data_IF_488196259893
#
_entry.id   IF_488196259893
#
_cell.length_a   1.000
_cell.length_b   1.000
_cell.length_c   1.000
_cell.angle_alpha   90.00
_cell.angle_beta   90.00
_cell.angle_gamma   90.00
#
_symmetry.space_group_name_H-M   'P 1'
#
loop_
_entity.id
_entity.type
_entity.pdbx_description
1 polymer ?
#
# COMPACT_ATOMS: atom_id res chain seq x y z
N UNK A 1 17.46 4.14 13.84
CA UNK A 1 17.84 2.87 14.04
C UNK A 1 17.81 2.54 12.68
N UNK A 2 18.94 1.55 11.99
CA UNK A 2 18.79 1.19 10.79
C UNK A 2 18.09 -0.13 10.76
N UNK A 3 16.63 -0.12 10.31
CA UNK A 3 15.36 -0.96 9.90
C UNK A 3 16.13 -1.93 9.02
N UNK A 4 17.12 -1.94 8.13
CA UNK A 4 17.97 -2.80 7.43
C UNK A 4 18.26 -3.94 7.90
N UNK A 5 18.58 -4.06 8.71
CA UNK A 5 19.25 -5.50 10.24
C UNK A 5 18.56 -6.45 10.58
N UNK A 6 17.23 -5.75 11.16
CA UNK A 6 16.16 -7.15 11.70
C UNK A 6 15.06 -7.07 10.51
N UNK A 7 14.90 -6.79 9.44
CA UNK A 7 14.26 -6.92 8.46
C UNK A 7 15.25 -8.20 7.03
N UNK A 8 16.36 -8.15 7.54
CA UNK A 8 17.20 -9.33 7.07
C UNK A 8 17.22 -10.29 7.65
N UNK A 9 17.21 -10.58 9.14
CA UNK A 9 16.73 -11.56 9.99
C UNK A 9 15.78 -11.96 10.23
N UNK A 10 14.86 -11.45 10.09
CA UNK A 10 13.36 -11.95 10.16
C UNK A 10 13.20 -12.73 8.85
N UNK A 11 13.71 -12.24 7.13
CA UNK A 11 13.54 -12.71 6.18
C UNK A 11 15.08 -12.93 5.50
N UNK A 12 14.98 -13.77 5.33
CA UNK A 12 16.48 -13.75 4.68
C UNK A 12 16.30 -14.41 3.67
N UNK A 13 15.64 -14.72 2.92
CA UNK A 13 14.59 -14.90 1.33
C UNK A 13 14.70 -13.50 0.93
N UNK A 14 15.07 -12.55 1.25
CA UNK A 14 15.05 -10.91 0.39
C UNK A 14 16.48 -10.93 0.03
N UNK A 15 17.87 -11.27 0.67
CA UNK A 15 18.80 -11.36 0.11
C UNK A 15 18.90 -12.22 -1.50
N UNK A 16 18.64 -13.18 -1.85
CA UNK A 16 18.11 -14.01 -2.69
C UNK A 16 17.62 -13.68 -3.65
N UNK A 17 16.85 -12.60 -3.90
CA UNK A 17 15.09 -12.70 -4.75
C UNK A 17 15.03 -11.14 -5.46
N UNK A 18 16.86 -10.97 -6.18
CA UNK A 18 16.60 -9.76 -7.01
C UNK A 18 15.23 -9.73 -7.92
N UNK A 19 14.91 -10.49 -8.11
CA UNK A 19 13.30 -10.54 -9.63
C UNK A 19 12.50 -10.66 -9.17
N UNK A 20 12.19 -11.45 -8.23
CA UNK A 20 10.69 -11.66 -7.41
C UNK A 20 10.08 -10.34 -6.67
N UNK A 21 8.52 -10.08 -7.58
CA UNK A 21 7.68 -9.17 -7.05
C UNK A 21 7.35 -9.42 -5.63
N UNK A 22 7.52 -7.98 -5.76
CA UNK A 22 6.79 -8.08 -3.80
C UNK A 22 5.40 -7.58 -3.69
N UNK A 23 4.61 -8.16 -3.41
CA UNK A 23 3.10 -7.74 -3.16
C UNK A 23 3.20 -7.74 -1.40
N UNK A 24 2.33 -6.21 -1.40
CA UNK A 24 1.90 -5.63 -0.20
C UNK A 24 0.55 -5.31 -0.03
N UNK A 25 -0.05 -5.80 0.69
CA UNK A 25 -1.58 -5.47 0.53
C UNK A 25 -2.37 -5.35 1.78
N UNK A 26 -3.12 -5.09 2.78
CA UNK A 26 -4.11 -5.10 4.14
C UNK A 26 -3.89 -6.58 4.29
N UNK A 27 -4.12 -7.01 5.70
CA UNK A 27 -4.62 -8.20 6.02
C UNK A 27 -6.23 -8.46 6.00
N UNK A 28 -6.77 -7.25 5.83
CA UNK A 28 -8.39 -7.64 5.95
C UNK A 28 -9.15 -8.47 4.84
N UNK A 29 -9.85 -9.48 6.13
CA UNK A 29 -10.04 -11.20 5.66
C UNK A 29 -11.45 -10.39 4.43
N UNK A 30 -11.08 -11.16 3.28
CA UNK A 30 -12.47 -11.24 2.89
C UNK A 30 -13.82 -11.06 3.56
N UNK A 31 -15.03 -10.59 2.63
CA UNK A 31 -16.15 -11.15 3.28
C UNK A 31 -17.24 -12.43 2.90
N UNK A 32 -15.94 -12.48 1.81
CA UNK A 32 -17.01 -14.52 1.09
C UNK A 32 -15.40 -14.52 0.51
N UNK A 33 -14.71 -15.33 1.87
CA UNK A 33 -13.58 -16.10 1.77
C UNK A 33 -13.18 -17.28 1.76
N UNK A 34 -13.50 -18.31 0.52
CA UNK A 34 -12.92 -19.59 0.05
C UNK A 34 -12.33 -19.66 -0.58
N UNK A 35 -11.65 -19.13 -2.03
CA UNK A 35 -10.54 -19.18 -2.79
C UNK A 35 -9.72 -18.57 -3.58
N UNK A 36 -9.33 -17.40 -2.77
CA UNK A 36 -7.77 -16.52 -2.98
C UNK A 36 -6.67 -16.72 -1.99
N UNK A 37 -6.85 -17.95 -1.25
CA UNK A 37 -5.71 -18.28 -0.30
C UNK A 37 -4.96 -19.54 -1.05
N UNK A 38 -4.92 -20.05 -2.27
CA UNK A 38 -4.12 -20.83 -3.30
C UNK A 38 -3.04 -20.36 -3.81
N UNK A 39 -2.94 -19.31 -4.13
CA UNK A 39 -2.01 -18.87 -5.45
C UNK A 39 -1.03 -17.59 -5.08
N UNK A 40 -1.39 -17.07 -3.48
CA UNK A 40 -0.99 -15.90 -3.38
C UNK A 40 -0.12 -15.83 -1.64
N UNK A 41 1.76 -15.91 -2.40
CA UNK A 41 2.59 -15.85 -1.10
C UNK A 41 2.37 -14.81 -0.15
N UNK A 42 2.05 -15.18 0.86
CA UNK A 42 1.60 -13.73 1.95
C UNK A 42 2.61 -12.63 2.04
N UNK A 43 2.78 -12.09 1.48
CA UNK A 43 3.81 -10.61 1.45
C UNK A 43 3.78 -9.62 2.52
N UNK A 44 4.26 -10.30 3.81
CA UNK A 44 3.92 -9.06 4.88
C UNK A 44 3.16 -9.02 6.17
N UNK A 45 3.05 -9.21 7.60
CA UNK A 45 2.24 -9.62 8.34
C UNK A 45 2.12 -7.54 8.27
N UNK A 46 1.16 -7.00 7.95
CA UNK A 46 0.47 -5.61 8.81
C UNK A 46 -0.38 -6.20 9.79
N UNK A 47 -0.31 -5.57 10.81
CA UNK A 47 -1.26 -5.55 11.97
C UNK A 47 -2.79 -4.98 11.10
N UNK A 48 -3.93 -5.76 12.08
CA UNK A 48 -5.02 -5.77 11.57
C UNK A 48 -5.89 -4.33 11.61
N UNK A 49 -6.08 -3.92 11.03
CA UNK A 49 -6.70 -2.30 10.30
C UNK A 49 -5.49 -1.52 10.69
N UNK A 50 -4.33 -1.39 10.12
CA UNK A 50 -3.36 -0.06 9.91
C UNK A 50 -3.62 0.20 8.79
N UNK A 51 -4.35 1.22 8.36
CA UNK A 51 -4.38 1.65 7.22
C UNK A 51 -3.21 3.01 6.52
N UNK A 52 -2.49 3.22 8.06
CA UNK A 52 -1.10 4.19 7.62
C UNK A 52 -0.20 3.58 7.05
N UNK A 53 -0.03 1.74 7.15
CA UNK A 53 0.92 1.39 6.78
C UNK A 53 0.78 0.27 5.63
N UNK A 54 -0.73 0.50 4.53
CA UNK A 54 -1.08 0.27 3.72
C UNK A 54 -0.71 1.28 2.67
N UNK A 55 0.50 1.03 1.56
CA UNK A 55 0.84 2.17 1.37
C UNK A 55 0.02 2.77 -0.14
N UNK A 56 -1.17 2.01 -0.19
CA UNK A 56 -2.27 2.43 -1.16
C UNK A 56 -3.52 3.92 -0.44
N UNK A 57 -3.45 3.16 0.84
CA UNK A 57 -4.11 3.98 2.10
C UNK A 57 -3.99 5.58 1.79
N UNK A 58 -2.55 5.76 2.53
CA UNK A 58 -2.38 7.02 2.34
C UNK A 58 -1.85 7.77 1.54
N UNK A 59 -1.55 7.31 0.41
CA UNK A 59 -0.57 8.21 -0.64
C UNK A 59 -2.05 8.13 -2.02
N UNK A 60 -2.40 7.03 -2.02
CA UNK A 60 -2.67 6.66 -3.58
C UNK A 60 -4.66 7.23 -3.04
N UNK A 61 -5.08 6.57 -2.65
CA UNK A 61 -6.00 6.82 -2.09
C UNK A 61 -6.30 8.39 -1.23
N UNK A 62 -5.31 8.59 -0.43
CA UNK A 62 -5.31 10.25 -0.34
C UNK A 62 -5.53 11.30 -1.49
N UNK A 63 -4.42 11.27 -2.21
CA UNK A 63 -4.29 11.85 -3.27
C UNK A 63 -5.84 12.23 -4.00
N UNK A 64 -6.49 10.66 -3.87
CA UNK A 64 -7.35 10.30 -5.28
C UNK A 64 -8.50 11.02 -4.61
N UNK A 65 -9.04 10.88 -3.30
CA UNK A 65 -10.16 11.48 -2.35
C UNK A 65 -10.29 13.54 -2.66
N UNK A 66 -8.65 13.92 -2.69
CA UNK A 66 -8.49 15.05 -2.95
C UNK A 66 -9.24 15.59 -4.51
N UNK A 67 -9.00 15.10 -4.99
CA UNK A 67 -8.96 15.13 -6.46
C UNK A 67 -10.92 14.61 -7.07
N UNK A 68 -11.29 14.33 -6.30
CA UNK A 68 -12.60 13.36 -6.13
C UNK A 68 -13.95 14.32 -5.34
N UNK A 69 -13.18 14.90 -4.17
CA UNK A 69 -13.93 16.31 -3.20
C UNK A 69 -15.06 16.64 -4.24
N UNK A 70 -14.63 17.35 -5.05
CA UNK A 70 -15.50 18.24 -5.85
C UNK A 70 -16.64 17.67 -7.27
N UNK A 71 -16.56 16.01 -7.17
CA UNK A 71 -16.64 15.63 -8.18
C UNK A 71 -17.83 15.06 -8.67
N UNK A 72 -18.93 15.35 -9.07
CA UNK A 72 -20.60 14.47 -9.51
C UNK A 72 -20.37 13.62 -10.46
N UNK A 73 -20.64 12.11 -10.53
CA UNK A 73 -20.70 10.97 -11.44
C UNK A 73 -22.03 11.08 -10.78
N UNK A 74 -22.45 11.06 -12.55
CA UNK A 74 -24.54 9.73 -13.15
C UNK A 74 -24.20 8.80 -13.16
N UNK A 75 -22.81 8.15 -13.92
CA UNK A 75 -22.95 6.74 -14.73
C UNK A 75 -21.29 6.01 -13.64
N UNK A 76 -21.64 4.70 -13.94
CA UNK A 76 -20.19 3.86 -13.55
C UNK A 76 -19.10 4.25 -14.64
N UNK A 77 -19.59 4.68 -15.80
CA UNK A 77 -18.82 5.19 -17.00
C UNK A 77 -18.00 6.30 -16.62
N UNK A 78 -18.45 7.42 -16.31
CA UNK A 78 -18.36 8.73 -15.82
C UNK A 78 -16.85 8.29 -14.76
N UNK A 79 -17.35 7.27 -13.56
CA UNK A 79 -16.06 6.94 -12.49
C UNK A 79 -14.92 6.63 -12.99
N UNK A 80 -14.94 5.64 -13.85
CA UNK A 80 -14.27 4.71 -14.75
C UNK A 80 -13.07 5.52 -15.12
N UNK A 81 -13.86 6.39 -16.44
CA UNK A 81 -13.23 7.41 -17.07
C UNK A 81 -12.26 8.33 -16.32
N UNK A 82 -13.04 8.73 -15.38
CA UNK A 82 -12.16 9.87 -14.24
C UNK A 82 -11.30 8.83 -13.85
N UNK A 83 -11.30 8.05 -13.03
CA UNK A 83 -9.91 7.27 -12.35
C UNK A 83 -9.17 6.97 -13.74
N UNK A 84 -9.45 6.16 -14.60
CA UNK A 84 -8.38 5.83 -15.56
C UNK A 84 -7.14 7.37 -16.25
N UNK A 85 -8.45 8.42 -16.43
CA UNK A 85 -7.53 9.87 -16.54
C UNK A 85 -6.86 10.16 -15.46
N UNK A 86 -6.73 10.42 -14.04
CA UNK A 86 -6.18 10.50 -13.10
C UNK A 86 -5.31 9.38 -12.50
N UNK A 87 -5.12 8.62 -13.20
CA UNK A 87 -4.04 7.31 -12.88
C UNK A 87 -3.16 7.74 -13.98
N UNK A 88 -3.43 7.56 -15.19
CA UNK A 88 -2.80 8.30 -16.19
C UNK A 88 -2.04 9.59 -16.57
N UNK A 89 -2.48 10.62 -15.84
CA UNK A 89 -2.10 12.11 -15.31
C UNK A 89 -0.93 11.66 -13.92
N UNK A 90 -0.55 10.81 -13.53
CA UNK A 90 0.29 10.89 -12.34
C UNK A 90 1.98 10.57 -13.14
N UNK A 91 2.97 11.11 -12.94
CA UNK A 91 4.20 10.87 -13.49
C UNK A 91 5.04 8.96 -12.74
N UNK A 92 5.59 8.58 -13.20
CA UNK A 92 6.65 7.78 -12.78
C UNK A 92 7.08 8.18 -11.12
N UNK A 93 7.56 9.28 -10.78
CA UNK A 93 7.67 10.02 -9.48
C UNK A 93 6.86 9.69 -8.26
N UNK A 94 5.63 10.44 -8.86
CA UNK A 94 4.58 10.02 -8.27
C UNK A 94 4.56 8.57 -7.07
N UNK A 95 4.59 7.14 -8.09
CA UNK A 95 4.24 6.06 -7.83
C UNK A 95 5.59 6.07 -6.58
N UNK A 96 7.06 6.13 -7.52
CA UNK A 96 8.19 5.99 -6.40
C UNK A 96 8.28 6.46 -5.37
N UNK A 97 8.29 7.82 -4.97
CA UNK A 97 7.70 8.14 -3.72
C UNK A 97 7.13 7.65 -2.85
N UNK A 98 5.96 7.27 -3.05
CA UNK A 98 4.86 6.23 -2.16
C UNK A 98 6.18 5.07 -1.71
N UNK A 99 7.25 4.57 -2.93
CA UNK A 99 7.72 3.23 -2.30
C UNK A 99 8.78 3.81 -1.04
N UNK A 100 9.47 5.27 -1.69
CA UNK A 100 10.58 5.59 -0.87
C UNK A 100 9.99 6.39 0.79
N UNK A 101 8.97 6.44 0.62
CA UNK A 101 8.26 7.24 1.95
C UNK A 101 8.14 6.04 3.06
N UNK A 102 7.93 5.17 2.43
CA UNK A 102 7.23 3.37 3.09
C UNK A 102 8.28 3.21 4.77
N UNK A 103 9.42 3.41 4.47
CA UNK A 103 9.90 2.93 5.49
C UNK A 103 10.34 4.36 7.01
N UNK A 104 10.54 5.61 6.23
CA UNK A 104 10.25 6.40 7.18
C UNK A 104 9.07 6.71 8.41
N UNK A 105 7.57 6.05 7.05
CA UNK A 105 6.67 5.74 8.14
C UNK A 105 6.69 4.56 8.79
N UNK A 106 7.06 3.13 8.55
CA UNK A 106 7.24 2.55 9.68
C UNK A 106 8.03 2.95 10.72
N UNK A 107 9.25 3.45 10.34
CA UNK A 107 10.05 4.34 11.86
C UNK A 107 9.09 5.37 12.45
N UNK A 108 8.07 5.59 11.68
CA UNK A 108 7.03 6.48 12.66
C UNK A 108 6.23 6.02 13.54
N UNK A 109 5.38 4.89 13.18
CA UNK A 109 4.62 3.74 13.51
C UNK A 109 5.62 3.24 14.63
N UNK A 110 6.55 2.72 14.49
CA UNK A 110 7.13 2.15 15.69
C UNK A 110 7.84 3.08 16.74
N UNK A 111 7.80 3.90 16.39
CA UNK A 111 8.33 4.88 17.42
C UNK A 111 7.24 5.53 17.82
N UNK A 112 5.87 5.32 17.75
CA UNK A 112 4.61 5.75 18.42
C UNK A 112 4.28 4.79 18.74
N UNK A 113 4.80 3.43 19.10
CA UNK A 113 4.33 2.33 19.93
C UNK A 113 2.93 2.00 19.03
N UNK A 114 2.81 2.37 18.14
CA UNK A 114 1.34 1.69 16.90
C UNK A 114 0.41 3.00 16.99
N UNK A 115 0.96 3.97 17.49
CA UNK A 115 -0.34 5.10 17.22
C UNK A 115 0.08 6.45 16.32
N UNK A 116 -0.81 6.24 15.40
CA UNK A 116 -0.60 7.31 14.21
C UNK A 116 -1.76 7.75 14.21
N UNK A 117 -1.85 9.22 14.06
CA UNK A 117 -2.77 10.14 13.65
C UNK A 117 -3.15 10.02 12.07
#
# INVERSE_FOLDING_TARGET
>A
MRLSRPLKDKRPQYNERHDKVILQHDNARPQNGQDILGNVEMGSPTPPYSPDVAPSDYHLFRSMAHGLADQHFRSYEEVKNWIDSWIASKDDQFFRRRIRTLPERWEKVVASDGQLS
#
